data_IF_456316841225
#
_entry.id   IF_456316841225
#
_cell.length_a   1.000
_cell.length_b   1.000
_cell.length_c   1.000
_cell.angle_alpha   90.00
_cell.angle_beta   90.00
_cell.angle_gamma   90.00
#
_symmetry.space_group_name_H-M   'P 1'
#
loop_
_entity.id
_entity.type
_entity.pdbx_description
1 polymer ?
#
# COMPACT_ATOMS: atom_id res chain seq x y z
N UNK A 1 -7.70 -1.23 26.99
CA UNK A 1 -6.98 -0.67 26.17
C UNK A 1 -5.97 -1.13 26.66
N UNK A 2 -5.19 -1.45 25.39
CA UNK A 2 -3.39 -1.62 25.35
C UNK A 2 -3.04 -0.62 25.58
N UNK A 3 -1.78 -0.84 27.09
CA UNK A 3 -1.36 -0.21 27.55
C UNK A 3 0.18 0.41 26.29
N UNK A 4 0.24 2.01 26.51
CA UNK A 4 1.34 2.41 25.23
C UNK A 4 2.79 1.66 25.36
N UNK A 5 3.69 1.64 24.66
CA UNK A 5 4.97 0.78 24.97
C UNK A 5 5.89 1.86 25.39
N UNK A 6 5.82 2.32 26.53
CA UNK A 6 6.41 3.25 26.80
C UNK A 6 8.34 3.16 26.50
N UNK A 7 8.76 1.96 26.32
CA UNK A 7 10.14 1.55 25.90
C UNK A 7 10.31 1.78 24.52
N UNK A 8 9.05 1.26 23.87
CA UNK A 8 8.91 2.01 22.24
C UNK A 8 8.93 3.07 22.29
N UNK A 9 8.34 4.41 22.74
CA UNK A 9 8.31 5.69 23.22
C UNK A 9 9.70 6.05 23.05
N UNK A 10 10.28 5.48 24.27
CA UNK A 10 11.49 6.26 23.97
C UNK A 10 12.88 5.80 23.22
N UNK A 11 12.86 4.81 22.89
CA UNK A 11 13.89 4.23 21.99
C UNK A 11 13.59 5.17 20.65
N UNK A 12 12.15 5.84 20.38
CA UNK A 12 11.76 6.53 19.40
C UNK A 12 12.84 8.05 19.37
N UNK A 13 12.12 8.60 20.72
CA UNK A 13 12.63 9.97 21.04
C UNK A 13 14.52 10.16 21.33
N UNK A 14 14.96 8.72 21.55
CA UNK A 14 16.18 8.74 21.47
C UNK A 14 16.65 8.48 20.15
N UNK A 15 16.55 7.75 19.14
CA UNK A 15 16.89 7.79 17.73
C UNK A 15 16.60 8.97 17.12
N UNK A 16 15.44 9.69 17.27
CA UNK A 16 15.09 11.05 17.10
C UNK A 16 16.04 11.95 17.08
N UNK A 17 16.40 12.11 18.55
CA UNK A 17 17.46 12.93 18.61
C UNK A 17 18.91 12.81 18.56
N UNK A 18 19.17 11.25 17.95
CA UNK A 18 20.64 11.13 17.42
C UNK A 18 20.60 11.63 16.02
N UNK A 19 19.21 11.09 15.18
CA UNK A 19 19.07 11.58 13.95
C UNK A 19 19.52 13.12 13.58
N UNK A 20 19.02 14.51 14.20
CA UNK A 20 19.36 15.36 14.56
C UNK A 20 20.44 15.85 14.90
N UNK A 21 21.13 15.68 15.84
CA UNK A 21 22.91 15.44 16.51
C UNK A 21 23.39 15.49 15.06
N UNK A 22 23.14 14.02 14.56
CA UNK A 22 23.96 13.58 13.22
C UNK A 22 23.95 14.57 11.43
N UNK A 23 22.46 15.24 11.93
CA UNK A 23 21.81 16.31 10.91
C UNK A 23 22.81 17.51 10.91
N UNK A 24 22.81 17.73 12.34
CA UNK A 24 23.60 19.06 12.62
C UNK A 24 25.16 19.26 12.75
N UNK A 25 25.82 17.75 12.82
CA UNK A 25 26.98 17.61 12.00
C UNK A 25 27.79 17.44 10.96
N UNK A 26 27.25 18.03 9.40
CA UNK A 26 27.08 18.08 8.51
C UNK A 26 27.72 17.29 7.78
N UNK A 27 26.42 16.03 7.62
CA UNK A 27 27.09 14.77 6.76
C UNK A 27 26.74 15.29 5.23
N UNK A 28 27.99 13.99 4.99
CA UNK A 28 27.63 13.62 3.07
C UNK A 28 26.43 13.91 2.78
N UNK A 29 25.79 14.39 1.35
CA UNK A 29 24.71 14.65 1.09
C UNK A 29 23.78 13.59 0.78
N UNK A 30 24.75 12.49 0.84
CA UNK A 30 23.96 10.59 0.31
C UNK A 30 23.52 10.92 1.71
N UNK A 31 23.80 10.64 2.62
CA UNK A 31 23.85 10.54 4.15
C UNK A 31 22.30 11.60 4.56
N UNK A 32 22.26 12.73 4.16
CA UNK A 32 21.83 13.85 4.44
C UNK A 32 20.76 13.40 4.28
N UNK A 33 20.50 12.85 2.99
CA UNK A 33 18.83 12.86 2.31
C UNK A 33 18.32 11.77 2.98
N UNK A 34 19.26 10.18 3.21
CA UNK A 34 18.62 8.75 4.30
C UNK A 34 18.60 9.32 5.45
N UNK A 35 18.88 10.20 6.56
CA UNK A 35 18.66 10.89 7.15
C UNK A 35 17.36 12.17 7.74
N UNK A 36 17.15 12.38 6.69
CA UNK A 36 15.98 13.88 6.27
C UNK A 36 14.80 13.07 6.48
N UNK A 37 14.81 11.66 5.07
CA UNK A 37 13.81 11.17 5.22
C UNK A 37 13.42 10.36 6.23
N UNK A 38 14.47 9.65 7.47
CA UNK A 38 14.00 9.26 8.75
C UNK A 38 13.37 10.36 9.68
N UNK A 39 13.92 11.33 9.37
CA UNK A 39 13.92 12.48 9.95
C UNK A 39 11.98 13.06 10.44
N UNK A 40 11.54 13.13 8.78
CA UNK A 40 10.50 13.37 8.67
C UNK A 40 9.32 12.87 8.60
N UNK A 41 9.85 10.69 9.20
CA UNK A 41 8.75 9.78 9.29
C UNK A 41 8.73 9.94 11.05
N UNK A 42 9.70 10.45 11.40
CA UNK A 42 9.87 10.24 12.86
C UNK A 42 8.92 11.47 13.55
N UNK A 43 9.54 12.60 13.21
CA UNK A 43 9.08 13.72 13.32
C UNK A 43 7.79 13.90 14.16
N UNK A 44 6.26 13.42 13.53
CA UNK A 44 4.85 13.31 13.72
C UNK A 44 5.11 12.47 15.23
N UNK A 45 5.00 11.64 14.80
CA UNK A 45 5.02 10.40 15.96
C UNK A 45 5.87 11.10 17.46
N UNK A 46 7.27 11.76 17.51
CA UNK A 46 7.84 12.01 18.77
C UNK A 46 7.16 13.10 19.28
N UNK A 47 6.62 14.16 18.39
CA UNK A 47 5.71 15.59 18.95
C UNK A 47 4.32 15.27 19.42
N UNK A 48 3.66 13.85 18.98
CA UNK A 48 2.87 13.33 19.51
C UNK A 48 2.67 12.85 21.25
N UNK A 49 4.23 12.33 20.84
CA UNK A 49 4.91 11.13 22.22
C UNK A 49 5.35 12.44 23.59
N UNK A 50 5.66 13.00 22.78
CA UNK A 50 5.77 15.18 23.86
C UNK A 50 4.81 15.41 24.22
N UNK A 51 3.61 15.54 23.54
CA UNK A 51 2.60 16.35 23.44
C UNK A 51 1.65 15.35 24.56
N UNK A 52 1.86 14.06 24.81
CA UNK A 52 1.08 13.41 25.70
C UNK A 52 1.96 13.12 26.73
N UNK A 53 3.26 12.89 26.90
CA UNK A 53 4.00 13.41 28.08
C UNK A 53 3.99 14.93 28.99
N UNK A 54 3.65 15.67 27.94
CA UNK A 54 3.50 16.92 28.56
C UNK A 54 1.96 17.03 29.31
N UNK A 55 0.49 16.87 28.49
CA UNK A 55 -0.55 16.41 29.07
C UNK A 55 -0.43 15.62 30.27
N UNK A 56 0.45 14.52 30.39
CA UNK A 56 0.21 13.52 31.37
C UNK A 56 1.06 14.16 32.82
N UNK A 57 2.02 15.09 32.62
CA UNK A 57 2.37 15.97 33.63
C UNK A 57 1.99 16.86 34.13
N UNK A 58 0.70 17.71 33.03
CA UNK A 58 -0.06 18.49 33.81
C UNK A 58 -1.36 18.44 34.43
N UNK A 59 -1.64 16.89 33.82
CA UNK A 59 -2.75 16.21 34.79
C UNK A 59 -2.40 15.76 36.01
N UNK A 60 -1.13 15.32 36.16
CA UNK A 60 -0.32 15.08 37.59
C UNK A 60 0.12 16.23 38.46
N UNK A 61 0.07 17.15 38.08
CA UNK A 61 0.12 18.61 38.64
C UNK A 61 -1.22 19.14 39.34
N UNK A 62 -2.18 19.57 37.97
CA UNK A 62 -3.58 19.29 38.84
C UNK A 62 -4.20 18.30 40.03
N UNK A 63 -3.76 16.69 39.58
CA UNK A 63 -4.48 16.29 40.65
C UNK A 63 -3.59 16.91 42.16
N UNK A 64 -1.89 16.70 42.28
CA UNK A 64 -1.48 17.01 43.11
C UNK A 64 -2.00 18.54 43.62
N UNK A 65 -2.64 19.44 43.26
CA UNK A 65 -3.04 20.94 43.54
C UNK A 65 -4.35 20.49 44.02
N UNK A 66 -5.31 19.60 43.41
CA UNK A 66 -6.74 19.03 44.46
C UNK A 66 -6.42 17.97 45.21
N UNK A 67 -5.23 17.69 45.46
CA UNK A 67 -4.71 17.16 46.49
C UNK A 67 -4.19 17.65 47.72
N UNK A 68 -3.88 18.59 47.57
CA UNK A 68 -2.99 19.95 48.37
C UNK A 68 -4.43 20.16 49.48
N UNK A 69 -4.46 20.92 50.69
CA UNK A 69 -5.51 21.24 51.76
C UNK A 69 -5.24 22.54 51.56
N UNK A 70 -4.25 23.29 51.41
CA UNK A 70 -3.94 24.33 51.09
C UNK A 70 -3.96 25.31 50.11
N UNK A 71 -4.20 24.68 49.07
CA UNK A 71 -4.37 24.93 47.63
C UNK A 71 -5.22 26.10 47.65
N UNK A 72 -5.43 27.12 47.36
CA UNK A 72 -6.66 28.65 46.96
C UNK A 72 -7.79 27.64 46.54
N UNK A 73 -9.36 28.11 47.13
CA UNK A 73 -10.19 27.55 46.01
C UNK A 73 -10.87 28.16 45.19
N UNK A 74 -10.27 28.78 44.67
CA UNK A 74 -10.36 29.41 43.09
C UNK A 74 -9.20 29.12 41.82
N UNK A 75 -8.46 28.34 42.57
CA UNK A 75 -7.38 27.85 41.87
C UNK A 75 -7.91 26.12 42.00
N UNK A 76 -8.26 25.53 42.81
CA UNK A 76 -9.04 24.31 43.13
C UNK A 76 -10.22 24.05 41.98
N UNK A 77 -11.32 24.77 41.98
CA UNK A 77 -12.20 25.34 41.06
C UNK A 77 -11.76 25.33 40.15
N UNK A 78 -11.38 25.94 39.02
CA UNK A 78 -10.30 26.17 37.74
C UNK A 78 -9.25 24.36 37.92
N UNK A 79 -9.04 23.59 38.58
CA UNK A 79 -8.25 22.46 38.47
C UNK A 79 -9.06 21.49 38.09
N UNK A 80 -10.75 21.50 39.24
CA UNK A 80 -11.67 20.66 38.52
C UNK A 80 -12.16 20.74 37.03
N UNK A 81 -12.32 21.77 37.02
CA UNK A 81 -12.74 22.55 35.42
C UNK A 81 -12.01 21.76 34.42
N UNK A 82 -10.40 21.61 34.52
CA UNK A 82 -9.70 21.85 33.48
C UNK A 82 -9.42 19.73 33.31
N UNK A 83 -9.37 19.25 34.77
CA UNK A 83 -8.74 18.09 34.77
C UNK A 83 -9.68 17.36 33.73
N UNK A 84 -11.02 16.99 33.37
CA UNK A 84 -11.78 16.43 32.19
C UNK A 84 -11.57 16.53 31.01
N UNK A 85 -11.22 17.60 30.38
CA UNK A 85 -10.90 17.95 29.60
C UNK A 85 -9.70 16.93 29.05
N UNK A 86 -8.20 17.98 29.98
CA UNK A 86 -7.22 17.04 29.77
C UNK A 86 -7.05 15.78 29.55
N UNK A 87 -7.75 14.97 30.35
CA UNK A 87 -8.22 13.43 30.42
C UNK A 87 -8.67 12.85 28.98
N UNK A 88 -9.58 13.94 28.49
CA UNK A 88 -10.12 13.17 27.31
C UNK A 88 -9.04 13.44 26.01
N UNK A 89 -8.18 14.86 26.20
CA UNK A 89 -7.01 15.05 25.47
C UNK A 89 -5.87 14.25 25.74
N UNK A 90 -6.02 13.38 26.89
CA UNK A 90 -4.73 12.15 26.87
C UNK A 90 -5.41 10.61 26.15
N UNK A 91 -6.56 10.38 26.61
CA UNK A 91 -6.81 9.22 25.44
C UNK A 91 -7.30 9.42 24.12
N UNK A 92 -7.18 10.86 23.41
CA UNK A 92 -7.21 10.91 22.05
C UNK A 92 -5.48 10.85 21.69
N UNK A 93 -4.95 11.71 22.43
CA UNK A 93 -2.94 11.13 22.30
C UNK A 93 -2.77 9.93 22.57
N UNK A 94 -2.89 8.97 23.28
CA UNK A 94 -3.14 7.65 23.34
C UNK A 94 -3.38 7.16 22.02
N UNK A 95 -4.52 7.42 21.69
CA UNK A 95 -4.89 6.36 20.68
C UNK A 95 -4.08 7.27 19.14
N UNK A 96 -4.10 8.41 18.89
CA UNK A 96 -3.36 8.51 17.70
C UNK A 96 -1.73 7.99 18.07
N UNK A 97 -1.20 7.62 18.97
CA UNK A 97 0.56 7.62 19.56
C UNK A 97 0.10 6.08 19.36
N UNK A 98 -0.92 5.26 19.23
CA UNK A 98 -1.10 3.65 18.85
C UNK A 98 -1.13 3.74 17.30
N UNK A 99 -2.05 3.96 17.16
CA UNK A 99 -1.62 4.37 15.47
C UNK A 99 -0.93 4.55 14.49
N UNK A 100 -0.21 5.57 15.19
CA UNK A 100 1.47 6.17 14.48
C UNK A 100 2.38 4.80 14.52
N UNK A 101 2.38 4.44 16.10
CA UNK A 101 3.13 3.25 16.32
C UNK A 101 2.86 1.39 15.95
N UNK A 102 1.79 1.58 15.00
CA UNK A 102 1.66 0.48 13.77
C UNK A 102 2.63 0.54 12.40
N UNK A 103 3.00 -0.72 12.44
CA UNK A 103 3.46 -0.97 10.73
C UNK A 103 3.12 -0.82 9.73
N UNK A 104 3.86 0.50 9.43
CA UNK A 104 3.30 0.81 8.24
C UNK A 104 3.60 0.08 6.80
N UNK A 105 2.67 0.20 6.29
CA UNK A 105 2.96 -1.09 4.82
C UNK A 105 3.67 -0.01 3.80
N UNK A 106 5.19 -0.75 3.74
CA UNK A 106 5.53 0.20 2.48
C UNK A 106 4.99 0.33 1.17
N UNK A 107 3.63 -0.38 0.66
CA UNK A 107 3.02 -0.38 -0.36
C UNK A 107 2.54 1.19 -0.36
N UNK A 108 2.40 1.54 0.83
CA UNK A 108 1.05 2.86 1.21
C UNK A 108 1.44 3.93 0.77
N UNK A 109 2.98 4.37 0.39
CA UNK A 109 3.22 5.54 0.11
C UNK A 109 3.61 5.11 -1.38
N UNK A 110 3.08 4.08 -1.99
CA UNK A 110 2.98 4.05 -3.73
C UNK A 110 1.93 4.38 -4.32
N UNK A 111 2.34 4.43 -5.54
CA UNK A 111 1.28 4.50 -6.44
C UNK A 111 0.51 3.32 -6.62
N UNK A 112 -1.16 3.31 -7.05
CA UNK A 112 -1.59 2.17 -7.42
C UNK A 112 -2.10 2.30 -8.47
N UNK A 113 -1.78 1.01 -9.27
CA UNK A 113 -2.58 0.64 -10.68
C UNK A 113 -4.51 -0.18 -9.81
N UNK A 114 -5.20 0.52 -10.55
CA UNK A 114 -6.74 0.65 -10.42
C UNK A 114 -6.58 -0.62 -11.65
N UNK A 115 -7.67 -1.43 -11.64
CA UNK A 115 -7.81 -2.21 -12.66
C UNK A 115 -9.28 -2.51 -12.15
N UNK A 116 -10.61 -2.31 -12.63
CA UNK A 116 -11.59 -2.69 -13.26
C UNK A 116 -12.86 -3.58 -13.93
N UNK A 117 -13.32 -4.70 -13.60
CA UNK A 117 -13.56 -5.50 -15.03
C UNK A 117 -15.30 -5.45 -14.47
N UNK A 118 -16.29 -5.40 -15.90
CA UNK A 118 -17.15 -6.26 -15.40
C UNK A 118 -17.53 -7.50 -15.04
N UNK A 119 -18.47 -7.90 -14.07
CA UNK A 119 -18.67 -9.16 -13.63
C UNK A 119 -19.96 -9.77 -14.47
N UNK A 120 -20.47 -10.29 -13.28
CA UNK A 120 -22.01 -10.77 -13.49
C UNK A 120 -22.89 -10.35 -14.09
N UNK A 121 -23.45 -9.94 -15.14
CA UNK A 121 -24.40 -8.77 -15.29
C UNK A 121 -25.19 -8.55 -16.90
N UNK A 122 -23.75 -9.30 -17.63
CA UNK A 122 -23.63 -8.74 -19.19
C UNK A 122 -23.32 -7.41 -19.60
N UNK A 123 -23.82 -6.09 -19.83
CA UNK A 123 -24.02 -4.56 -20.76
C UNK A 123 -23.88 -4.50 -19.25
N UNK A 124 -24.87 -4.32 -18.53
CA UNK A 124 -25.55 -3.52 -17.00
C UNK A 124 -23.67 -3.44 -16.11
N UNK A 125 -23.22 -4.75 -16.16
CA UNK A 125 -21.55 -5.13 -15.08
C UNK A 125 -20.97 -3.69 -16.22
N UNK A 126 -20.73 -3.70 -17.64
CA UNK A 126 -19.66 -2.98 -18.34
C UNK A 126 -20.16 -1.39 -18.16
N UNK A 127 -21.22 -1.00 -17.87
CA UNK A 127 -22.04 0.16 -17.54
C UNK A 127 -21.50 0.69 -16.19
N UNK A 128 -22.04 -0.21 -15.26
CA UNK A 128 -21.42 -0.11 -13.83
C UNK A 128 -19.69 0.02 -13.87
N UNK A 129 -18.98 -1.13 -14.27
CA UNK A 129 -17.94 -0.50 -14.47
C UNK A 129 -17.20 0.71 -14.70
N UNK A 130 -17.85 1.49 -15.84
CA UNK A 130 -17.64 2.70 -16.59
C UNK A 130 -17.48 3.51 -15.33
N UNK A 131 -19.14 3.83 -14.35
CA UNK A 131 -19.59 4.27 -13.40
C UNK A 131 -18.87 4.32 -12.18
N UNK A 132 -18.19 3.26 -11.72
CA UNK A 132 -16.90 3.04 -11.17
C UNK A 132 -15.94 3.92 -11.41
N UNK A 133 -15.19 3.57 -12.57
CA UNK A 133 -13.80 4.91 -12.73
C UNK A 133 -14.17 6.02 -12.65
N UNK A 134 -15.32 6.37 -13.25
CA UNK A 134 -15.99 8.03 -13.45
C UNK A 134 -15.96 8.13 -11.54
N UNK A 135 -16.15 7.42 -10.94
CA UNK A 135 -16.11 7.78 -9.42
C UNK A 135 -15.07 7.83 -8.93
N UNK A 136 -13.69 6.88 -9.41
CA UNK A 136 -12.71 6.74 -8.57
C UNK A 136 -11.59 7.72 -9.38
N UNK A 137 -11.92 8.41 -10.64
CA UNK A 137 -11.33 9.47 -11.33
C UNK A 137 -11.77 10.56 -10.69
N UNK A 138 -12.71 11.09 -10.38
CA UNK A 138 -12.99 12.44 -9.60
C UNK A 138 -12.49 12.05 -8.21
N UNK A 139 -12.62 11.09 -7.83
CA UNK A 139 -11.79 10.94 -6.21
C UNK A 139 -10.51 11.34 -6.10
N UNK A 140 -9.73 10.72 -7.32
CA UNK A 140 -8.48 11.34 -7.39
C UNK A 140 -8.12 12.42 -7.48
N UNK A 141 -9.13 13.06 -8.75
CA UNK A 141 -9.01 14.80 -8.88
C UNK A 141 -9.15 15.51 -8.02
N UNK A 142 -10.22 15.60 -6.87
CA UNK A 142 -10.44 15.86 -5.89
C UNK A 142 -9.20 15.88 -4.27
N UNK A 143 -8.76 14.48 -4.86
CA UNK A 143 -6.98 14.50 -3.83
C UNK A 143 -5.98 15.21 -4.76
N UNK A 144 -5.77 15.52 -5.78
CA UNK A 144 -5.02 16.13 -6.54
C UNK A 144 -4.21 14.99 -7.09
N UNK A 145 -4.51 13.78 -7.44
CA UNK A 145 -4.32 12.27 -7.78
C UNK A 145 -4.02 12.80 -9.18
N UNK A 146 -2.93 11.92 -10.02
CA UNK A 146 -3.08 12.02 -11.31
C UNK A 146 -3.56 10.89 -11.97
N UNK A 147 -4.74 10.53 -12.74
CA UNK A 147 -5.17 8.99 -13.31
C UNK A 147 -4.86 8.84 -14.86
N UNK A 148 -4.23 7.84 -15.43
CA UNK A 148 -3.85 7.82 -16.75
C UNK A 148 -4.39 6.19 -16.59
N UNK A 149 -4.30 6.03 -18.01
CA UNK A 149 -5.33 4.96 -18.47
C UNK A 149 -4.38 4.29 -19.17
N UNK A 150 -4.27 2.99 -18.72
CA UNK A 150 -2.82 2.14 -19.62
C UNK A 150 -3.97 1.04 -20.73
N UNK A 151 -4.90 0.88 -20.01
CA UNK A 151 -5.97 0.04 -21.37
C UNK A 151 -7.10 -0.06 -20.91
N UNK A 152 -7.87 0.14 -21.97
CA UNK A 152 -9.38 0.13 -21.81
C UNK A 152 -9.96 -1.14 -22.83
N UNK A 153 -11.07 -1.95 -22.60
CA UNK A 153 -12.04 -2.54 -23.07
C UNK A 153 -13.04 -2.09 -23.22
N UNK A 154 -13.88 -1.63 -24.36
CA UNK A 154 -15.18 -1.26 -24.51
C UNK A 154 -16.37 -2.07 -24.05
N UNK A 155 -17.71 -1.96 -23.57
CA UNK A 155 -18.76 -2.79 -23.87
C UNK A 155 -19.35 -2.18 -24.92
N UNK A 156 -20.38 -3.39 -25.40
CA UNK A 156 -21.06 -3.39 -26.83
C UNK A 156 -21.88 -2.37 -26.46
N UNK A 157 -22.57 -1.59 -24.77
CA UNK A 157 -23.28 -0.72 -24.66
C UNK A 157 -22.77 0.29 -24.12
N UNK A 158 -21.54 0.67 -24.07
CA UNK A 158 -21.00 1.90 -23.60
C UNK A 158 -20.55 0.98 -22.10
N UNK A 159 -19.90 1.54 -21.82
CA UNK A 159 -19.15 1.31 -20.21
C UNK A 159 -17.44 0.51 -20.85
N UNK A 160 -17.10 0.03 -19.94
CA UNK A 160 -15.88 -1.21 -19.78
C UNK A 160 -16.00 -2.50 -19.33
N UNK A 161 -15.72 -3.33 -20.20
CA UNK A 161 -15.28 -4.90 -20.09
C UNK A 161 -14.30 -4.77 -19.14
N UNK A 162 -12.90 -3.95 -19.48
CA UNK A 162 -11.74 -4.14 -18.76
C UNK A 162 -11.55 -2.44 -18.53
N UNK A 163 -11.01 -2.06 -17.24
CA UNK A 163 -10.46 -0.70 -17.62
C UNK A 163 -9.51 -1.02 -16.53
N UNK A 164 -7.73 -0.29 -17.22
CA UNK A 164 -6.50 -0.57 -16.17
C UNK A 164 -6.02 1.15 -16.45
N UNK A 165 -5.88 1.76 -15.09
CA UNK A 165 -5.44 2.71 -15.22
C UNK A 165 -3.83 2.93 -13.79
N UNK A 166 -3.42 4.09 -13.95
CA UNK A 166 -2.62 4.03 -13.36
C UNK A 166 -2.96 5.88 -12.28
N UNK A 167 -3.13 5.64 -11.01
CA UNK A 167 -3.18 6.63 -10.01
C UNK A 167 -1.90 7.11 -9.39
N UNK A 168 -1.31 7.78 -9.39
CA UNK A 168 -0.10 8.68 -9.30
C UNK A 168 -0.46 9.83 -8.54
N UNK A 169 0.20 9.42 -7.22
CA UNK A 169 0.16 10.71 -6.04
C UNK A 169 0.57 9.79 -4.37
N UNK A 170 0.52 10.65 -3.61
CA UNK A 170 0.94 10.65 -1.96
C UNK A 170 -0.05 9.73 -1.78
N UNK A 171 0.12 8.73 -1.33
CA UNK A 171 -0.83 7.60 0.14
C UNK A 171 -1.84 7.35 -0.85
N UNK A 172 -1.85 7.30 -2.47
CA UNK A 172 -2.28 6.32 -3.46
C UNK A 172 -3.36 5.41 -2.82
N UNK A 173 -2.02 4.24 -2.86
CA UNK A 173 -2.64 3.02 -2.48
C UNK A 173 -2.70 2.85 -0.82
N UNK A 174 -2.49 3.71 -0.38
CA UNK A 174 -3.20 3.48 1.69
C UNK A 174 -4.45 3.56 1.63
N UNK A 175 -5.05 4.49 0.80
CA UNK A 175 -6.52 5.03 0.65
C UNK A 175 -7.47 3.65 -0.41
N UNK A 176 -6.70 3.34 -1.42
CA UNK A 176 -7.46 2.62 -2.56
C UNK A 176 -7.45 1.44 -2.36
N UNK A 177 -6.27 0.62 -1.31
CA UNK A 177 -6.46 -0.62 -1.39
C UNK A 177 -7.71 -1.51 -0.38
N UNK A 178 -8.33 -0.58 0.32
CA UNK A 178 -9.61 -0.57 0.50
C UNK A 178 -11.25 -1.06 -0.62
N UNK A 179 -10.42 -0.30 -1.70
CA UNK A 179 -11.75 -0.65 -2.79
C UNK A 179 -11.38 -1.74 -3.73
N UNK A 180 -10.71 -2.55 -2.90
CA UNK A 180 -10.28 -3.98 -3.48
C UNK A 180 -11.92 -5.07 -3.68
N UNK A 181 -11.78 -5.27 -4.63
CA UNK A 181 -13.19 -6.67 -4.12
C UNK A 181 -14.53 -6.74 -5.05
N UNK A 182 -15.54 -7.04 -4.85
CA UNK A 182 -16.62 -7.79 -5.89
C UNK A 182 -17.62 -6.35 -5.13
N UNK A 183 -17.86 -5.27 -6.36
CA UNK A 183 -19.11 -4.69 -6.30
C UNK A 183 -20.02 -4.68 -6.70
N UNK A 184 -21.46 -4.75 -6.34
CA UNK A 184 -22.67 -4.79 -6.50
C UNK A 184 -23.64 -3.49 -7.01
N UNK A 185 -24.53 -3.69 -7.94
CA UNK A 185 -25.52 -2.69 -7.99
C UNK A 185 -26.55 -3.33 -8.51
N UNK A 186 -27.53 -2.26 -7.63
CA UNK A 186 -29.21 -2.94 -7.94
C UNK A 186 -29.70 -1.39 -8.13
N UNK A 187 -29.80 -1.32 -9.81
CA UNK A 187 -30.75 0.08 -10.57
C UNK A 187 -31.33 -1.37 -11.85
N UNK A 188 -32.17 0.11 -12.37
CA UNK A 188 -33.13 -0.36 -13.44
C UNK A 188 -32.01 0.00 -14.66
N UNK A 189 -31.23 -0.32 -15.50
CA UNK A 189 -30.49 -0.47 -16.60
C UNK A 189 -30.71 0.30 -17.86
N UNK A 190 -30.25 1.51 -18.16
CA UNK A 190 -30.61 1.84 -19.51
C UNK A 190 -30.72 1.40 -20.60
N UNK A 191 -30.30 0.11 -20.71
CA UNK A 191 -30.50 -0.85 -21.91
C UNK A 191 -32.11 -1.97 -21.35
N UNK A 192 -32.68 -1.50 -20.13
CA UNK A 192 -33.97 -2.43 -19.79
C UNK A 192 -35.06 -1.80 -20.11
N UNK A 193 -36.15 -2.14 -21.14
CA UNK A 193 -37.14 -1.13 -21.59
C UNK A 193 -38.28 -1.50 -20.32
N UNK A 194 -38.52 -2.56 -19.35
CA UNK A 194 -39.81 -3.15 -18.71
C UNK A 194 -39.35 -2.55 -17.39
N UNK A 195 -38.31 -1.07 -17.25
CA UNK A 195 -38.35 -0.83 -16.07
C UNK A 195 -38.11 -1.88 -14.50
N UNK A 196 -37.59 -3.60 -15.05
CA UNK A 196 -37.27 -3.85 -13.90
C UNK A 196 -35.83 -4.01 -13.19
N UNK A 197 -35.76 -3.57 -12.12
CA UNK A 197 -34.31 -3.59 -11.41
C UNK A 197 -33.53 -5.18 -11.77
N UNK A 198 -32.45 -4.42 -11.90
CA UNK A 198 -30.92 -5.51 -12.57
C UNK A 198 -30.15 -5.68 -11.18
N UNK A 199 -29.61 -6.98 -10.64
CA UNK A 199 -28.60 -6.68 -9.66
C UNK A 199 -27.51 -7.16 -10.44
N UNK A 200 -26.28 -6.62 -10.89
CA UNK A 200 -25.26 -6.63 -11.46
C UNK A 200 -23.99 -6.33 -10.45
N UNK A 201 -23.14 -6.86 -11.28
CA UNK A 201 -21.43 -6.83 -10.43
C UNK A 201 -20.54 -6.67 -11.15
N UNK A 202 -19.38 -5.45 -10.48
CA UNK A 202 -18.33 -5.28 -11.13
C UNK A 202 -16.74 -5.29 -10.22
N UNK A 203 -15.72 -5.90 -10.76
CA UNK A 203 -14.64 -6.41 -9.84
C UNK A 203 -13.68 -5.19 -10.11
N UNK A 204 -13.05 -4.85 -8.83
CA UNK A 204 -12.25 -3.76 -8.92
C UNK A 204 -10.83 -4.45 -7.92
N UNK A 205 -9.79 -4.32 -8.19
CA UNK A 205 -8.68 -4.92 -8.01
C UNK A 205 -8.06 -3.48 -7.70
N UNK A 206 -7.32 -3.30 -6.91
CA UNK A 206 -5.97 -2.15 -6.66
C UNK A 206 -4.93 -2.95 -6.19
N UNK A 207 -3.78 -2.65 -6.72
CA UNK A 207 -2.47 -3.09 -6.82
C UNK A 207 -1.69 -2.11 -6.59
N UNK A 208 -0.27 -1.95 -5.62
CA UNK A 208 0.87 -1.16 -5.82
C UNK A 208 1.64 -1.07 -6.94
N UNK A 209 2.08 0.05 -7.15
CA UNK A 209 2.64 -0.21 -8.85
C UNK A 209 4.19 -0.50 -8.45
N UNK A 210 4.68 -1.83 -9.13
CA UNK A 210 5.72 -1.89 -9.09
C UNK A 210 7.12 -1.06 -9.42
N UNK A 211 8.13 -1.18 -8.49
CA UNK A 211 9.51 -0.76 -8.79
C UNK A 211 10.22 -1.65 -10.18
N UNK A 212 10.51 -0.81 -10.57
CA UNK A 212 12.03 -1.25 -11.59
C UNK A 212 12.75 -2.28 -10.89
N UNK A 213 12.80 -3.26 -11.89
CA UNK A 213 13.25 -4.70 -11.75
C UNK A 213 15.15 -4.11 -11.70
N UNK A 214 15.56 -3.80 -10.75
CA UNK A 214 17.36 -3.59 -11.17
C UNK A 214 17.88 -5.06 -10.50
N UNK A 215 18.72 -5.35 -11.35
CA UNK A 215 19.28 -6.27 -11.23
C UNK A 215 21.11 -6.80 -10.64
N UNK A 216 21.56 -6.44 -9.77
CA UNK A 216 22.64 -6.03 -9.42
C UNK A 216 22.86 -7.90 -9.40
N UNK A 217 24.25 -7.95 -10.37
CA UNK A 217 24.79 -9.39 -10.05
C UNK A 217 26.06 -9.19 -9.69
N UNK A 218 26.53 -9.77 -7.95
CA UNK A 218 27.37 -9.41 -7.46
C UNK A 218 28.78 -10.08 -8.23
N UNK A 219 29.94 -10.67 -7.91
CA UNK A 219 30.85 -11.43 -8.38
C UNK A 219 30.74 -12.49 -7.17
N UNK A 220 30.72 -12.33 -5.63
CA UNK A 220 30.78 -13.60 -5.13
C UNK A 220 29.47 -14.44 -5.36
N UNK A 221 28.36 -13.92 -6.28
CA UNK A 221 27.13 -14.90 -6.55
C UNK A 221 27.62 -16.20 -7.55
N UNK A 222 28.46 -15.26 -8.51
CA UNK A 222 28.49 -15.76 -9.74
C UNK A 222 29.95 -16.61 -9.38
N UNK A 223 30.15 -18.18 -10.07
CA UNK A 223 31.44 -19.33 -10.45
C UNK A 223 31.30 -19.01 -11.92
N UNK A 224 32.72 -18.87 -12.27
CA UNK A 224 32.98 -19.00 -13.57
C UNK A 224 33.78 -19.94 -14.03
N UNK A 225 33.32 -20.74 -14.88
CA UNK A 225 34.37 -22.05 -15.21
C UNK A 225 34.71 -21.57 -16.43
N UNK A 226 36.13 -22.06 -17.26
CA UNK A 226 36.29 -22.34 -18.19
C UNK A 226 36.67 -23.40 -19.08
N UNK A 227 35.95 -23.94 -20.11
CA UNK A 227 36.21 -25.37 -20.35
C UNK A 227 36.79 -24.98 -22.02
N UNK A 228 37.15 -26.53 -22.59
CA UNK A 228 37.07 -26.72 -24.04
C UNK A 228 35.74 -26.44 -24.73
N UNK A 229 35.59 -25.80 -25.61
CA UNK A 229 34.40 -26.07 -26.31
C UNK A 229 34.14 -26.93 -27.40
N UNK A 230 33.21 -27.88 -27.62
CA UNK A 230 32.94 -29.31 -27.95
C UNK A 230 32.41 -28.67 -29.51
N UNK A 231 32.64 -29.05 -30.44
CA UNK A 231 32.44 -29.14 -31.80
C UNK A 231 33.11 -28.97 -32.83
N UNK A 232 32.66 -29.31 -34.34
CA UNK A 232 33.86 -29.52 -35.12
C UNK A 232 34.30 -28.50 -35.48
N UNK A 233 36.11 -28.76 -35.24
CA UNK A 233 36.90 -27.47 -35.56
C UNK A 233 38.41 -28.67 -35.76
N UNK A 234 39.44 -27.78 -36.01
CA UNK A 234 40.78 -28.14 -36.05
C UNK A 234 41.32 -27.54 -34.84
N UNK A 235 42.36 -27.90 -34.85
CA UNK A 235 43.36 -28.22 -33.68
C UNK A 235 43.25 -26.85 -31.88
N UNK A 236 42.91 -25.39 -32.52
CA UNK A 236 42.98 -24.68 -31.78
C UNK A 236 41.54 -24.97 -30.87
N UNK A 237 40.48 -25.43 -31.44
CA UNK A 237 39.24 -25.87 -30.70
C UNK A 237 39.49 -26.98 -29.78
N UNK A 238 40.16 -28.01 -29.78
CA UNK A 238 40.18 -28.92 -28.62
C UNK A 238 41.53 -28.49 -27.85
N UNK A 239 42.33 -27.70 -27.84
CA UNK A 239 43.13 -27.73 -27.38
C UNK A 239 43.42 -26.48 -26.20
N UNK A 240 42.76 -25.50 -26.74
CA UNK A 240 42.30 -24.40 -25.91
C UNK A 240 40.95 -24.06 -25.05
N UNK A 241 40.82 -23.30 -23.43
CA UNK A 241 40.13 -23.61 -23.22
C UNK A 241 39.64 -22.04 -22.91
N UNK A 242 38.73 -21.91 -24.12
CA UNK A 242 37.73 -20.82 -24.56
C UNK A 242 36.50 -20.67 -24.60
N UNK A 243 36.32 -21.98 -23.98
CA UNK A 243 34.54 -21.59 -23.63
C UNK A 243 34.27 -21.37 -22.22
N UNK A 244 33.30 -20.40 -21.72
CA UNK A 244 33.53 -19.81 -20.55
C UNK A 244 31.75 -20.53 -20.35
N UNK A 245 31.24 -21.02 -18.87
CA UNK A 245 30.68 -21.24 -18.25
C UNK A 245 30.15 -20.42 -16.67
N UNK A 246 28.99 -19.73 -16.88
CA UNK A 246 29.03 -18.85 -15.44
C UNK A 246 27.88 -19.60 -15.08
N UNK A 247 27.89 -19.93 -13.70
CA UNK A 247 26.70 -20.53 -12.84
C UNK A 247 26.41 -19.20 -11.55
N UNK A 248 25.15 -18.64 -11.65
CA UNK A 248 24.85 -17.88 -10.50
C UNK A 248 24.17 -18.71 -9.92
N UNK A 249 24.84 -18.90 -8.30
CA UNK A 249 25.02 -19.61 -7.15
C UNK A 249 23.50 -19.70 -6.57
N UNK A 250 22.90 -17.89 -6.20
CA UNK A 250 21.57 -18.22 -5.76
C UNK A 250 20.24 -18.77 -6.34
N UNK A 251 20.53 -18.35 -8.03
CA UNK A 251 19.25 -19.17 -8.65
C UNK A 251 19.83 -20.17 -9.17
N UNK A 252 20.71 -20.98 -9.13
CA UNK A 252 21.17 -21.94 -10.18
C UNK A 252 21.10 -21.73 -11.58
N UNK A 253 21.09 -20.71 -12.38
CA UNK A 253 21.22 -20.32 -13.39
C UNK A 253 22.37 -20.40 -13.87
N UNK A 254 22.48 -21.51 -15.03
CA UNK A 254 23.67 -21.78 -15.70
C UNK A 254 23.75 -21.46 -17.22
N UNK A 255 24.69 -20.33 -17.76
CA UNK A 255 25.06 -19.90 -19.31
C UNK A 255 26.48 -20.17 -19.29
N UNK A 256 26.60 -20.74 -20.71
CA UNK A 256 27.16 -21.38 -21.68
C UNK A 256 27.79 -20.60 -22.72
N UNK A 257 28.59 -19.94 -23.10
CA UNK A 257 29.66 -19.27 -24.00
C UNK A 257 30.36 -20.31 -24.50
N UNK A 258 30.63 -20.18 -26.10
CA UNK A 258 32.01 -21.65 -26.66
C UNK A 258 32.14 -20.39 -28.23
N UNK A 259 32.21 -18.96 -27.91
CA UNK A 259 32.79 -18.79 -29.07
C UNK A 259 34.38 -18.33 -29.46
N UNK A 260 35.35 -17.71 -30.31
CA UNK A 260 36.65 -17.73 -30.50
C UNK A 260 37.54 -17.42 -29.39
N UNK A 261 37.20 -16.46 -28.88
CA UNK A 261 37.75 -15.42 -27.53
C UNK A 261 36.76 -15.51 -26.33
N UNK A 262 38.17 -15.81 -24.99
CA UNK A 262 37.68 -16.33 -24.06
C UNK A 262 36.75 -15.14 -23.21
N UNK A 263 37.70 -13.77 -23.68
CA UNK A 263 36.83 -12.85 -23.01
C UNK A 263 35.44 -12.57 -23.61
N UNK A 264 35.02 -12.41 -24.74
CA UNK A 264 33.82 -12.04 -25.56
C UNK A 264 33.01 -12.90 -25.07
N UNK A 265 33.50 -14.35 -24.71
CA UNK A 265 32.74 -15.67 -24.15
C UNK A 265 32.45 -15.34 -22.58
N UNK A 266 32.67 -14.44 -21.85
CA UNK A 266 32.69 -13.64 -21.13
C UNK A 266 31.67 -12.58 -20.63
N UNK A 267 31.90 -11.96 -21.54
CA UNK A 267 30.79 -10.99 -21.71
C UNK A 267 29.48 -11.05 -22.08
N UNK A 268 29.44 -12.12 -23.02
CA UNK A 268 28.23 -12.89 -23.71
C UNK A 268 27.47 -13.99 -22.81
N UNK A 269 28.54 -14.09 -21.74
CA UNK A 269 27.52 -15.07 -21.56
C UNK A 269 26.87 -14.38 -19.85
N UNK A 270 27.69 -13.27 -19.41
CA UNK A 270 27.27 -12.38 -18.30
C UNK A 270 26.32 -11.26 -19.01
N UNK A 271 25.87 -11.06 -20.34
CA UNK A 271 24.84 -10.54 -20.79
C UNK A 271 23.73 -11.03 -20.64
N UNK A 272 23.79 -12.46 -21.15
CA UNK A 272 22.62 -13.49 -21.43
C UNK A 272 22.07 -13.99 -19.84
N UNK A 273 23.17 -14.14 -19.09
CA UNK A 273 22.42 -14.20 -17.66
C UNK A 273 22.34 -13.13 -16.92
N UNK A 274 22.32 -11.96 -17.20
CA UNK A 274 21.32 -10.50 -16.80
C UNK A 274 19.87 -10.98 -17.09
N UNK A 275 19.75 -11.41 -18.58
CA UNK A 275 18.99 -11.19 -19.47
C UNK A 275 17.86 -12.74 -18.48
N UNK A 276 18.28 -13.31 -18.38
CA UNK A 276 17.24 -14.77 -17.96
C UNK A 276 17.48 -14.16 -16.44
N UNK A 277 18.06 -13.82 -15.30
CA UNK A 277 17.73 -13.25 -14.54
C UNK A 277 16.69 -12.02 -14.43
N UNK A 278 16.30 -11.34 -15.17
CA UNK A 278 15.82 -10.34 -15.40
C UNK A 278 14.14 -10.96 -15.94
N UNK A 279 14.14 -11.91 -16.76
CA UNK A 279 13.03 -12.79 -17.02
C UNK A 279 12.29 -13.64 -15.64
N UNK A 280 13.59 -14.38 -15.21
CA UNK A 280 12.84 -14.65 -13.98
C UNK A 280 12.62 -13.98 -13.19
N UNK A 281 12.50 -13.14 -12.23
CA UNK A 281 12.56 -11.73 -11.84
C UNK A 281 11.20 -11.18 -12.13
N UNK A 282 11.21 -10.90 -13.27
CA UNK A 282 9.62 -10.43 -14.10
C UNK A 282 8.62 -11.43 -14.13
N UNK A 283 8.61 -12.55 -14.36
CA UNK A 283 7.91 -13.83 -13.80
C UNK A 283 7.50 -14.09 -12.83
N UNK A 284 8.42 -13.81 -11.79
CA UNK A 284 8.15 -14.06 -10.30
C UNK A 284 6.74 -13.09 -9.78
N UNK A 285 7.07 -11.40 -10.20
CA UNK A 285 6.45 -10.84 -9.95
C UNK A 285 5.26 -10.54 -10.53
N UNK A 286 5.46 -11.15 -12.13
CA UNK A 286 3.73 -11.17 -12.71
C UNK A 286 3.43 -12.25 -12.15
N UNK A 287 3.68 -13.55 -11.70
CA UNK A 287 3.17 -14.21 -10.70
C UNK A 287 2.16 -13.88 -9.52
N UNK A 288 3.14 -13.39 -8.45
CA UNK A 288 2.88 -12.71 -7.48
C UNK A 288 1.44 -11.72 -7.31
N UNK A 289 1.95 -10.92 -8.62
CA UNK A 289 0.17 -9.46 -9.00
C UNK A 289 -0.28 -10.57 -9.76
N UNK A 290 -0.01 -11.45 -10.23
CA UNK A 290 -1.55 -12.44 -10.73
C UNK A 290 -1.90 -12.81 -9.46
N UNK A 291 -1.34 -13.65 -8.56
CA UNK A 291 -2.08 -14.17 -7.44
C UNK A 291 -2.50 -13.40 -6.66
N UNK A 292 -2.05 -11.96 -6.17
CA UNK A 292 -3.04 -10.87 -5.53
C UNK A 292 -4.09 -10.45 -5.58
N UNK A 293 -4.09 -10.30 -7.18
CA UNK A 293 -5.13 -9.71 -7.90
C UNK A 293 -6.44 -10.83 -7.55
N UNK A 294 -5.92 -12.50 -7.83
CA UNK A 294 -6.98 -13.53 -7.49
C UNK A 294 -7.63 -13.49 -6.48
N UNK A 295 -6.58 -13.00 -5.22
CA UNK A 295 -6.93 -12.75 -3.60
C UNK A 295 -7.90 -11.72 -3.42
N UNK A 296 -7.93 -10.61 -4.01
CA UNK A 296 -8.67 -10.03 -4.28
C UNK A 296 -10.07 -9.70 -4.58
N UNK A 297 -10.26 -10.17 -5.65
CA UNK A 297 -11.50 -10.10 -7.07
C UNK A 297 -11.99 -11.84 -6.81
N UNK A 298 -11.66 -12.70 -6.01
CA UNK A 298 -12.16 -14.53 -5.60
C UNK A 298 -12.61 -14.71 -7.34
N UNK A 299 -14.03 -15.27 -6.94
CA UNK A 299 -15.11 -15.45 -8.31
C UNK A 299 -15.22 -14.40 -9.18
N UNK A 300 -15.10 -13.19 -8.32
CA UNK A 300 -16.18 -11.81 -9.41
C UNK A 300 -17.82 -12.55 -9.56
N UNK A 301 -18.00 -12.76 -8.25
CA UNK A 301 -19.87 -13.51 -7.97
C UNK A 301 -20.27 -12.30 -7.37
N UNK A 302 -21.85 -11.63 -7.90
CA UNK A 302 -22.41 -11.25 -7.04
C UNK A 302 -22.36 -11.10 -5.10
N UNK A 303 -22.29 -12.92 -5.05
CA UNK A 303 -22.46 -13.32 -3.59
C UNK A 303 -21.27 -12.86 -2.91
N UNK A 304 -20.00 -12.41 -3.89
CA UNK A 304 -18.84 -12.23 -2.40
C UNK A 304 -18.79 -10.70 -2.61
N UNK A 305 -19.63 -9.83 -2.63
CA UNK A 305 -19.58 -8.71 -2.03
C UNK A 305 -19.27 -8.02 -1.38
N UNK A 306 -18.45 -7.23 -1.74
CA UNK A 306 -17.74 -6.23 -0.18
C UNK A 306 -18.85 -4.90 -0.42
N UNK A 307 -19.51 -4.63 -1.18
CA UNK A 307 -20.24 -3.04 -1.14
C UNK A 307 -21.69 -3.37 -2.33
N UNK A 308 -22.72 -2.98 -1.63
CA UNK A 308 -23.63 -2.86 -2.64
C UNK A 308 -24.17 -1.22 -2.88
N UNK A 309 -24.39 -1.13 -3.95
CA UNK A 309 -25.01 0.40 -4.57
C UNK A 309 -26.36 0.11 -4.69
N UNK A 310 -26.82 0.55 -3.93
CA UNK A 310 -28.90 0.29 -4.60
C UNK A 310 -29.66 1.63 -5.12
N UNK A 311 -29.71 1.92 -5.90
CA UNK A 311 -30.01 3.11 -6.33
C UNK A 311 -31.64 3.72 -6.16
N UNK A 312 -32.69 2.35 -6.40
CA UNK A 312 -34.05 3.13 -6.13
C UNK A 312 -34.43 3.39 -4.26
N UNK A 313 -32.91 3.24 -3.66
CA UNK A 313 -33.09 3.42 -2.07
C UNK A 313 -32.04 4.58 -1.82
N UNK A 314 -31.62 4.59 -2.65
CA UNK A 314 -30.61 6.20 -2.80
C UNK A 314 -29.08 5.62 -1.65
N UNK A 315 -28.85 4.41 -1.65
CA UNK A 315 -28.26 3.43 -0.70
C UNK A 315 -27.27 3.03 -0.94
N UNK A 316 -25.69 3.19 -0.17
CA UNK A 316 -24.77 2.16 -0.37
C UNK A 316 -24.25 1.68 1.15
N UNK A 317 -24.19 0.03 0.68
CA UNK A 317 -23.82 -0.09 2.12
C UNK A 317 -22.32 -1.34 2.07
N UNK A 318 -21.58 -0.95 2.69
CA UNK A 318 -19.94 -1.82 2.81
C UNK A 318 -20.64 -2.66 3.81
N UNK A 319 -20.42 -4.10 3.08
CA UNK A 319 -20.69 -5.32 3.93
C UNK A 319 -19.98 -5.78 5.04
N UNK A 320 -18.83 -5.30 4.95
CA UNK A 320 -17.11 -5.70 6.18
C UNK A 320 -17.27 -5.13 6.99
N UNK A 321 -18.05 -3.83 7.29
CA UNK A 321 -17.68 -3.11 8.26
C UNK A 321 -19.74 -2.41 8.57
N UNK A 322 -20.39 -2.99 7.87
CA UNK A 322 -21.51 -3.07 7.95
C UNK A 322 -22.56 -1.24 8.33
N UNK A 323 -21.09 -0.80 7.31
CA UNK A 323 -21.59 0.64 7.31
C UNK A 323 -22.83 1.02 5.85
N UNK A 324 -24.04 1.84 6.32
CA UNK A 324 -25.00 1.92 5.00
C UNK A 324 -24.43 4.02 5.23
N UNK A 325 -24.99 4.19 4.30
CA UNK A 325 -25.24 5.87 3.96
C UNK A 325 -26.02 5.76 2.46
N UNK A 326 -26.91 7.05 2.90
CA UNK A 326 -28.05 7.51 2.19
C UNK A 326 -27.50 8.23 1.17
N UNK A 327 -26.37 8.45 0.20
CA UNK A 327 -25.37 9.48 -0.18
C UNK A 327 -25.30 8.98 -1.53
N UNK A 328 -25.69 7.75 -2.03
CA UNK A 328 -25.08 7.17 -3.61
C UNK A 328 -24.96 8.21 -4.79
N UNK A 329 -25.35 9.33 -4.84
CA UNK A 329 -25.52 10.42 -6.05
C UNK A 329 -23.86 10.97 -6.05
N UNK A 330 -23.76 11.82 -4.44
CA UNK A 330 -22.62 11.72 -4.05
C UNK A 330 -21.40 11.21 -3.85
N UNK A 331 -21.32 10.16 -3.38
CA UNK A 331 -20.72 8.97 -4.27
C UNK A 331 -20.07 8.51 -5.12
N UNK A 332 -20.95 8.57 -6.42
CA UNK A 332 -20.92 8.31 -7.58
C UNK A 332 -20.22 9.46 -8.20
N UNK A 333 -20.36 10.62 -7.29
CA UNK A 333 -19.05 11.58 -7.69
C UNK A 333 -17.82 12.04 -7.29
N UNK A 334 -17.65 11.00 -6.38
CA UNK A 334 -15.95 10.72 -5.75
C UNK A 334 -16.38 11.19 -4.41
N UNK A 335 -17.61 11.61 -3.90
CA UNK A 335 -17.49 11.42 -1.98
C UNK A 335 -16.86 10.30 -1.20
N UNK A 336 -16.34 9.93 -1.65
CA UNK A 336 -16.16 8.10 -0.86
C UNK A 336 -15.63 8.41 0.62
N UNK A 337 -14.60 9.24 0.84
CA UNK A 337 -14.44 9.47 2.53
C UNK A 337 -14.21 8.98 3.18
N UNK A 338 -15.56 9.06 3.21
CA UNK A 338 -16.35 8.15 4.89
C UNK A 338 -16.16 7.46 4.46
N UNK A 339 -16.51 6.28 3.69
CA UNK A 339 -16.28 4.48 3.41
C UNK A 339 -14.66 4.30 3.75
N UNK A 340 -13.81 5.13 3.05
CA UNK A 340 -12.70 5.02 2.94
C UNK A 340 -11.74 5.00 4.51
N UNK A 341 -12.21 6.30 5.50
CA UNK A 341 -11.51 6.94 6.35
C UNK A 341 -12.57 5.13 7.59
N UNK A 342 -13.41 4.99 7.61
CA UNK A 342 -14.07 4.16 8.00
C UNK A 342 -13.49 2.93 8.18
N UNK A 343 -12.78 2.29 6.92
CA UNK A 343 -12.55 1.08 6.65
C UNK A 343 -10.96 1.22 6.98
N UNK A 344 -10.30 2.08 7.11
CA UNK A 344 -8.94 2.36 7.12
C UNK A 344 -8.97 2.57 9.05
N UNK A 345 -9.94 2.93 9.92
CA UNK A 345 -10.33 2.94 11.18
C UNK A 345 -10.65 1.46 11.56
N UNK A 346 -11.45 0.76 10.65
CA UNK A 346 -11.36 -0.78 11.59
C UNK A 346 -10.12 -1.38 11.31
N UNK A 347 -9.87 -0.97 9.89
CA UNK A 347 -8.21 -1.69 9.90
C UNK A 347 -7.24 -1.71 11.07
N UNK A 348 -7.35 -0.02 11.18
CA UNK A 348 -6.66 0.09 12.48
C UNK A 348 -7.09 -0.64 13.95
N UNK A 349 -7.93 -0.54 13.70
CA UNK A 349 -8.66 -1.29 15.53
C UNK A 349 -8.53 -2.31 15.10
N UNK A 350 -8.62 -3.14 14.11
CA UNK A 350 -7.76 -4.95 13.69
C UNK A 350 -6.37 -5.02 14.04
N UNK A 351 -5.58 -4.14 13.47
CA UNK A 351 -4.10 -4.27 14.07
C UNK A 351 -3.90 -4.01 15.35
N UNK A 352 -4.45 -2.90 16.37
CA UNK A 352 -4.38 -2.65 17.45
C UNK A 352 -4.75 -3.95 18.47
N UNK A 353 -6.32 -4.61 18.21
CA UNK A 353 -5.94 -5.59 18.50
C UNK A 353 -5.06 -6.60 18.62
N UNK A 354 -4.52 -6.96 17.60
CA UNK A 354 -3.34 -8.25 17.56
C UNK A 354 -2.16 -7.62 18.11
N UNK A 355 -1.91 -6.25 18.48
CA UNK A 355 -1.11 -5.94 19.20
C UNK A 355 -1.49 -6.12 20.73
N UNK A 356 -1.94 -5.72 21.25
CA UNK A 356 -2.54 -6.04 22.79
C UNK A 356 -2.72 -7.80 23.44
N UNK A 357 -2.90 -8.65 22.35
CA UNK A 357 -2.83 -10.36 22.59
C UNK A 357 -1.43 -10.20 22.84
N UNK A 358 -0.62 -10.73 23.78
CA UNK A 358 0.63 -11.35 23.62
C UNK A 358 0.30 -12.71 23.88
N UNK A 359 0.85 -13.28 22.83
CA UNK A 359 1.21 -14.63 22.21
C UNK A 359 1.60 -15.75 23.56
#
# INVERSE_FOLDING_TARGET
MAKLPVDKMRELERRFGEIEARMAAGPASDVYVKLASEYSELEPVVRKIRDFQQAEKERDDLKAMLGDKSTDRDMRDLAEMELPELETRIEGLEKDIQILLLPKDAADEKSAILEIRAGTGGSEAALFAGDLFRMYERYAADKGWKVEVLSASEGDAGGFKEIIATVTGRGVFSKLKFESGVHRVQRVPDTETQGRIHTSAATVAVLPEAEDIDIEIRNEDIRIDTMRSSGAGGQHVNTTDSAVRITHMPSGIVVTSSEKSQHQNRAKAMQVLRSRLYDMERQRADSERSASRKSQVGSGDRSERIRTYNFPQGRVTDHRINLTLYKIDRMMMGEIDEVVDALLADYQAGQLAMLGDPA
#
